data_IF_086875252999
#
_entry.id   IF_086875252999
#
_cell.length_a   1.000
_cell.length_b   1.000
_cell.length_c   1.000
_cell.angle_alpha   90.00
_cell.angle_beta   90.00
_cell.angle_gamma   90.00
#
_symmetry.space_group_name_H-M   'P 1'
#
loop_
_entity.id
_entity.type
_entity.pdbx_description
1 polymer ?
#
# COMPACT_ATOMS: atom_id res chain seq x y z
N UNK A 1 12.46 -27.83 53.02
CA UNK A 1 12.55 -28.24 51.87
C UNK A 1 11.56 -28.29 51.20
N UNK A 2 11.29 -27.39 50.76
CA UNK A 2 12.01 -25.96 49.79
C UNK A 2 12.65 -27.04 48.32
N UNK A 3 11.97 -26.26 47.56
CA UNK A 3 12.46 -26.91 45.69
C UNK A 3 11.69 -27.79 44.74
N UNK A 4 11.21 -27.52 44.05
CA UNK A 4 11.35 -27.32 42.67
C UNK A 4 10.37 -27.06 41.56
N UNK A 5 9.17 -26.58 41.72
CA UNK A 5 8.59 -26.09 40.39
C UNK A 5 7.54 -24.98 40.31
N UNK A 6 8.48 -23.85 41.06
CA UNK A 6 8.43 -22.32 41.22
C UNK A 6 8.95 -22.02 39.11
N UNK A 7 8.83 -22.79 38.21
CA UNK A 7 8.96 -22.88 36.96
C UNK A 7 7.63 -22.62 35.67
N UNK A 8 6.35 -22.73 36.73
CA UNK A 8 5.97 -22.05 35.72
C UNK A 8 4.94 -20.88 35.46
N UNK A 9 5.34 -19.94 36.05
CA UNK A 9 5.29 -18.74 36.42
C UNK A 9 5.93 -17.84 35.78
N UNK A 10 6.58 -17.50 34.54
CA UNK A 10 6.85 -16.31 33.78
C UNK A 10 7.35 -16.77 32.07
N UNK A 11 6.75 -16.24 30.98
CA UNK A 11 7.67 -16.06 30.16
C UNK A 11 7.41 -16.78 28.58
N UNK A 12 6.14 -16.65 28.15
CA UNK A 12 5.68 -16.26 27.00
C UNK A 12 4.02 -16.26 27.07
N UNK A 13 3.67 -15.19 27.23
CA UNK A 13 2.27 -15.09 26.85
C UNK A 13 2.67 -14.51 25.24
N UNK A 14 1.34 -15.49 24.49
CA UNK A 14 1.86 -15.30 22.99
C UNK A 14 1.15 -13.98 22.55
N UNK A 15 2.07 -12.55 23.11
CA UNK A 15 1.81 -11.16 22.92
C UNK A 15 2.19 -10.78 21.12
N UNK A 16 2.09 -11.66 20.70
CA UNK A 16 2.03 -11.32 19.11
C UNK A 16 0.49 -11.82 18.51
N UNK A 17 -0.32 -11.84 19.02
CA UNK A 17 -1.62 -11.82 17.86
C UNK A 17 -2.20 -10.06 17.87
N UNK A 18 -1.61 -9.61 17.83
CA UNK A 18 -1.93 -8.25 17.41
C UNK A 18 -2.74 -8.85 16.38
N UNK A 19 -3.97 -8.79 17.07
CA UNK A 19 -5.39 -8.62 15.87
C UNK A 19 -4.96 -7.79 14.83
N UNK A 20 -4.80 -8.53 13.67
CA UNK A 20 -5.11 -7.66 12.71
C UNK A 20 -6.16 -6.33 12.12
N UNK A 21 -6.25 -5.54 12.99
CA UNK A 21 -7.45 -4.40 12.88
C UNK A 21 -7.17 -4.62 11.27
N UNK A 22 -8.10 -5.06 10.40
CA UNK A 22 -7.74 -4.72 8.90
C UNK A 22 -8.26 -3.10 8.72
N UNK A 23 -7.27 -2.92 7.52
CA UNK A 23 -7.14 -1.31 6.80
C UNK A 23 -9.40 -1.33 6.78
N UNK A 24 -9.54 -0.13 7.01
CA UNK A 24 -10.77 0.39 6.45
C UNK A 24 -10.67 1.39 5.56
N UNK A 25 -11.68 0.63 4.44
CA UNK A 25 -11.37 1.74 3.13
C UNK A 25 -12.34 2.35 3.51
N UNK A 26 -12.45 4.38 2.79
CA UNK A 26 -12.90 5.14 3.30
C UNK A 26 -13.33 5.64 2.09
N UNK A 27 -14.72 6.03 1.06
CA UNK A 27 -14.55 6.00 -0.18
C UNK A 27 -14.62 7.75 0.00
N UNK A 28 -15.58 8.14 1.25
CA UNK A 28 -16.05 9.53 1.51
C UNK A 28 -15.41 10.66 2.46
N UNK A 29 -15.18 11.29 2.00
CA UNK A 29 -14.44 12.62 3.46
C UNK A 29 -15.23 12.05 4.37
N UNK A 30 -16.61 12.36 4.99
CA UNK A 30 -17.41 12.34 5.72
C UNK A 30 -17.24 10.88 6.65
N UNK A 31 -16.14 9.88 6.33
CA UNK A 31 -16.38 8.75 6.98
C UNK A 31 -15.13 8.51 7.43
N UNK A 32 -13.87 9.96 7.27
CA UNK A 32 -12.91 10.08 7.87
C UNK A 32 -12.58 10.73 9.17
N UNK A 33 -12.67 10.37 10.19
CA UNK A 33 -12.29 11.59 11.51
C UNK A 33 -11.79 12.71 11.08
N UNK A 34 -11.61 13.32 11.43
CA UNK A 34 -11.21 14.97 11.79
C UNK A 34 -9.62 15.39 11.93
N UNK A 35 -9.37 14.04 12.96
CA UNK A 35 -8.02 14.23 13.13
C UNK A 35 -7.37 12.39 13.28
N UNK A 36 -5.86 12.50 12.74
CA UNK A 36 -4.87 11.41 12.81
C UNK A 36 -3.86 11.79 13.38
N UNK A 37 -2.55 10.70 14.02
CA UNK A 37 -1.42 10.92 14.58
C UNK A 37 -0.61 11.15 12.99
N UNK A 38 -0.79 10.68 12.04
CA UNK A 38 0.03 10.67 10.68
C UNK A 38 -1.28 10.08 9.84
N UNK A 39 -0.96 11.15 9.05
CA UNK A 39 -1.45 11.33 7.38
C UNK A 39 -0.49 10.88 6.54
N UNK A 40 -0.38 10.11 5.97
CA UNK A 40 0.23 9.35 4.91
C UNK A 40 -0.62 10.15 3.25
N UNK A 41 0.44 10.55 2.54
CA UNK A 41 -0.21 10.58 1.13
C UNK A 41 0.49 9.93 0.41
N UNK A 42 -0.38 8.52 -0.56
CA UNK A 42 -0.07 7.86 -1.40
C UNK A 42 0.33 6.09 -0.65
N UNK A 43 -0.75 5.28 -0.82
CA UNK A 43 -1.17 4.08 -0.47
C UNK A 43 -0.20 2.80 -1.46
N UNK A 44 1.02 3.60 -1.69
CA UNK A 44 2.12 3.06 -2.90
C UNK A 44 3.37 2.15 -1.61
N UNK A 45 4.35 1.22 -2.33
CA UNK A 45 4.35 0.13 -1.72
C UNK A 45 5.47 0.68 -0.18
N UNK A 46 6.29 1.97 -0.31
CA UNK A 46 6.70 2.20 1.24
C UNK A 46 5.31 2.98 1.89
N UNK A 47 4.33 3.85 1.15
CA UNK A 47 3.28 4.18 2.03
C UNK A 47 2.73 3.19 2.78
N UNK A 48 2.03 2.24 2.26
CA UNK A 48 1.65 0.81 2.77
C UNK A 48 2.68 0.57 3.91
N UNK A 49 3.64 0.19 3.65
CA UNK A 49 4.95 -0.28 4.73
C UNK A 49 5.17 0.45 5.86
N UNK A 50 4.74 1.50 5.51
CA UNK A 50 5.61 2.72 6.48
C UNK A 50 3.34 2.92 8.01
N UNK A 51 2.49 2.51 7.08
CA UNK A 51 1.25 2.73 7.64
C UNK A 51 1.22 1.49 8.80
N UNK A 52 1.47 0.43 7.72
CA UNK A 52 1.71 -0.95 8.51
C UNK A 52 2.50 -0.62 10.21
N UNK A 53 3.67 -0.63 9.87
CA UNK A 53 4.75 -0.40 10.90
C UNK A 53 3.91 0.14 12.25
N UNK A 54 3.31 1.93 11.48
CA UNK A 54 2.93 2.73 12.27
C UNK A 54 1.96 2.15 13.36
N UNK A 55 0.95 1.30 12.73
CA UNK A 55 0.03 0.93 13.44
C UNK A 55 0.12 -0.51 14.09
N UNK A 56 1.30 -1.32 14.10
CA UNK A 56 1.58 -1.86 14.58
C UNK A 56 1.94 -1.90 16.42
N UNK A 57 0.77 -2.41 17.28
CA UNK A 57 0.33 -2.37 18.58
C UNK A 57 -0.83 -1.21 19.16
N UNK A 58 -1.11 -0.54 17.23
CA UNK A 58 -2.04 0.51 18.44
C UNK A 58 -2.16 1.45 19.00
N UNK A 59 -0.66 2.16 18.30
CA UNK A 59 -0.87 3.07 19.34
C UNK A 59 -0.98 4.61 18.84
N UNK A 60 -0.87 4.47 17.48
CA UNK A 60 -1.13 5.56 16.84
C UNK A 60 -2.45 5.65 15.78
N UNK A 61 -2.98 6.49 15.50
CA UNK A 61 -3.82 6.69 14.51
C UNK A 61 -3.69 7.29 12.98
N UNK A 62 -3.71 6.42 11.98
CA UNK A 62 -2.91 6.30 10.57
C UNK A 62 -4.03 6.52 9.65
N UNK A 63 -3.98 7.99 9.05
CA UNK A 63 -4.90 7.75 7.67
C UNK A 63 -3.63 7.91 6.49
N UNK A 64 -4.19 6.58 5.42
CA UNK A 64 -3.10 6.79 4.44
C UNK A 64 -4.34 7.52 3.24
N UNK A 65 -4.06 7.79 2.29
CA UNK A 65 -4.84 9.10 1.18
C UNK A 65 -4.25 8.23 0.04
N UNK A 66 -5.14 7.87 -1.11
CA UNK A 66 -4.59 7.47 -2.63
C UNK A 66 -6.10 7.98 -3.35
N UNK A 67 -4.87 8.44 -4.42
CA UNK A 67 -5.97 8.74 -5.55
C UNK A 67 -6.50 7.90 -6.62
N UNK A 68 -5.66 7.10 -6.44
CA UNK A 68 -6.00 5.48 -7.35
C UNK A 68 -7.20 4.93 -6.80
N UNK A 69 -7.83 4.07 -7.56
CA UNK A 69 -8.54 2.91 -7.18
C UNK A 69 -8.10 2.04 -6.21
N UNK A 70 -9.11 1.18 -4.74
CA UNK A 70 -8.47 0.42 -4.12
C UNK A 70 -8.92 -0.78 -5.06
N UNK A 71 -7.89 -1.10 -5.94
CA UNK A 71 -8.30 -2.30 -6.27
C UNK A 71 -8.79 -3.90 -5.52
N UNK A 72 -9.22 -4.68 -5.90
CA UNK A 72 -9.34 -5.51 -5.85
C UNK A 72 -8.15 -6.52 -6.04
N UNK A 73 -7.82 -7.77 -5.52
CA UNK A 73 -7.07 -8.94 -6.23
C UNK A 73 -7.28 -9.46 -7.44
N UNK A 74 -8.72 -9.33 -7.65
CA UNK A 74 -9.56 -9.86 -9.02
C UNK A 74 -8.60 -8.87 -10.45
N UNK A 75 -8.81 -7.41 -10.07
CA UNK A 75 -8.42 -6.67 -11.22
C UNK A 75 -7.39 -6.40 -11.77
N UNK A 76 -6.48 -6.61 -10.18
CA UNK A 76 -4.91 -6.63 -10.15
C UNK A 76 -4.44 -7.70 -10.94
N UNK A 77 -4.86 -8.96 -10.86
CA UNK A 77 -4.71 -9.94 -11.69
C UNK A 77 -5.18 -10.25 -13.00
N UNK A 78 -6.27 -9.56 -13.56
CA UNK A 78 -6.68 -8.91 -14.80
C UNK A 78 -5.57 -8.55 -15.58
N UNK A 79 -4.60 -7.32 -14.71
CA UNK A 79 -3.96 -6.57 -15.32
C UNK A 79 -2.96 -7.12 -15.75
N UNK A 80 -2.35 -8.20 -15.29
CA UNK A 80 -1.16 -8.91 -15.13
C UNK A 80 -1.30 -9.82 -16.69
N UNK A 81 -0.16 -9.40 -17.28
CA UNK A 81 -0.33 -10.62 -19.10
C UNK A 81 -0.90 -8.91 -19.95
N UNK A 82 -1.61 -8.12 -19.88
CA UNK A 82 -1.70 -6.99 -20.77
C UNK A 82 -0.87 -6.00 -20.31
N UNK A 83 -1.17 -5.02 -21.67
CA UNK A 83 0.18 -3.92 -22.13
C UNK A 83 -0.27 -2.89 -21.38
N UNK A 84 0.26 -1.80 -20.88
CA UNK A 84 -0.04 -0.52 -20.46
C UNK A 84 -0.73 0.30 -21.26
N UNK A 85 -1.31 0.06 -22.53
CA UNK A 85 -2.40 0.68 -23.34
C UNK A 85 -3.45 0.27 -22.37
N UNK A 86 -3.95 -0.86 -21.97
CA UNK A 86 -5.03 -1.49 -21.77
C UNK A 86 -5.90 -0.92 -20.41
N UNK A 87 -4.84 -0.34 -19.60
CA UNK A 87 -4.77 -0.10 -18.09
C UNK A 87 -4.73 1.21 -17.89
N UNK A 88 -5.90 2.20 -18.46
CA UNK A 88 -5.82 3.79 -18.32
C UNK A 88 -6.16 4.31 -16.69
N UNK A 89 -6.88 3.25 -15.77
CA UNK A 89 -7.34 3.49 -14.53
C UNK A 89 -6.80 3.19 -13.45
N UNK A 90 -5.39 2.43 -13.96
CA UNK A 90 -4.46 1.40 -12.21
C UNK A 90 -2.85 2.65 -13.19
N UNK A 91 -2.91 3.53 -13.68
CA UNK A 91 -1.69 4.20 -13.89
C UNK A 91 -1.57 5.91 -14.04
N UNK A 92 -0.91 6.55 -13.39
CA UNK A 92 -0.75 8.23 -13.51
C UNK A 92 -0.53 8.68 -14.84
N UNK A 93 -0.90 9.19 -15.58
CA UNK A 93 -1.06 10.08 -16.87
C UNK A 93 0.21 10.78 -17.18
N UNK A 94 1.69 10.24 -17.53
CA UNK A 94 2.89 10.98 -17.19
C UNK A 94 3.51 10.53 -18.46
N UNK A 95 3.86 11.72 -18.83
CA UNK A 95 4.38 11.54 -20.40
C UNK A 95 5.92 12.66 -20.21
N UNK A 96 7.06 11.77 -20.52
CA UNK A 96 8.44 13.09 -20.27
C UNK A 96 7.81 13.72 -21.04
N UNK A 97 9.05 14.52 -21.43
CA UNK A 97 9.69 15.77 -21.92
C UNK A 97 10.10 15.18 -23.26
N UNK A 98 10.31 15.70 -24.42
CA UNK A 98 11.02 15.43 -25.79
C UNK A 98 12.47 14.82 -24.79
N UNK A 99 12.85 13.99 -25.42
CA UNK A 99 14.28 13.52 -25.22
C UNK A 99 14.92 13.45 -26.22
N UNK A 100 16.48 14.52 -26.29
CA UNK A 100 17.58 14.43 -27.35
C UNK A 100 18.18 13.67 -27.87
N UNK A 101 18.53 12.46 -26.95
CA UNK A 101 19.24 11.08 -26.57
C UNK A 101 18.10 10.12 -27.75
N UNK A 102 17.03 10.57 -28.01
CA UNK A 102 15.75 9.54 -28.62
C UNK A 102 15.60 10.19 -29.36
N UNK A 103 16.21 10.99 -30.21
CA UNK A 103 15.63 11.23 -31.63
C UNK A 103 14.18 12.52 -31.27
N UNK A 104 14.18 13.25 -30.02
CA UNK A 104 13.09 14.04 -29.47
C UNK A 104 11.71 13.69 -29.45
N UNK A 105 12.16 12.33 -29.37
CA UNK A 105 10.61 11.08 -28.98
C UNK A 105 10.35 11.75 -27.34
N UNK A 106 8.83 11.80 -27.33
CA UNK A 106 8.09 11.75 -26.29
C UNK A 106 8.22 10.00 -25.23
N UNK A 107 8.35 9.29 -24.22
CA UNK A 107 8.58 8.35 -23.45
C UNK A 107 7.08 8.41 -21.78
N UNK A 108 5.86 7.53 -22.37
CA UNK A 108 4.70 7.45 -21.46
C UNK A 108 6.13 6.32 -20.16
N UNK A 109 5.38 7.55 -18.76
CA UNK A 109 6.07 6.92 -17.43
C UNK A 109 5.51 6.18 -16.85
N UNK A 110 5.44 4.84 -16.99
CA UNK A 110 4.51 4.04 -16.30
C UNK A 110 5.07 4.27 -14.28
N UNK A 111 3.38 4.52 -13.47
CA UNK A 111 3.99 4.98 -12.24
C UNK A 111 2.34 4.16 -11.76
N UNK A 112 1.90 2.97 -10.88
CA UNK A 112 0.89 2.52 -10.20
C UNK A 112 -0.29 3.68 -9.61
N UNK A 113 -1.54 3.84 -9.93
CA UNK A 113 -2.49 4.36 -9.31
C UNK A 113 -3.05 3.58 -8.73
N UNK A 114 -3.24 3.03 -7.39
CA UNK A 114 -3.86 2.00 -6.80
C UNK A 114 -3.39 2.05 -5.97
N UNK A 115 -4.26 1.30 -4.53
CA UNK A 115 -3.69 0.81 -3.48
C UNK A 115 -2.19 -0.32 -4.28
N UNK A 116 -1.24 -0.19 -3.38
CA UNK A 116 0.05 -0.84 -3.57
C UNK A 116 0.98 0.29 -4.45
N UNK A 117 0.39 0.76 -5.07
CA UNK A 117 0.91 1.57 -6.46
C UNK A 117 1.80 0.68 -7.47
N UNK A 118 2.91 0.50 -7.85
CA UNK A 118 3.62 0.57 -8.97
C UNK A 118 4.18 -1.08 -8.11
N UNK A 119 3.82 -1.40 -7.31
CA UNK A 119 4.01 -3.23 -7.33
C UNK A 119 2.94 -3.36 -7.54
N UNK A 120 1.93 -3.39 -7.54
CA UNK A 120 0.24 -3.95 -7.92
C UNK A 120 0.64 -3.83 -9.60
N UNK A 121 0.87 -3.12 -10.05
CA UNK A 121 1.17 -2.93 -11.40
C UNK A 121 2.27 -4.37 -12.20
N UNK A 122 3.38 -4.06 -11.24
CA UNK A 122 4.52 -4.94 -12.02
C UNK A 122 3.91 -6.89 -12.47
N UNK A 123 4.79 -6.72 -13.54
CA UNK A 123 4.83 -7.97 -14.65
C UNK A 123 3.83 -7.39 -15.92
N UNK A 124 3.70 -6.31 -15.98
CA UNK A 124 2.71 -5.40 -17.10
C UNK A 124 3.47 -5.84 -18.42
N UNK A 125 3.83 -5.92 -19.27
CA UNK A 125 4.27 -6.08 -20.58
C UNK A 125 4.43 -4.81 -21.25
N UNK A 126 5.47 -3.88 -21.52
CA UNK A 126 5.94 -2.66 -21.87
C UNK A 126 5.66 -2.50 -23.56
N UNK A 127 5.27 -3.77 -24.51
CA UNK A 127 5.67 -3.70 -25.55
C UNK A 127 3.92 -4.43 -25.98
#
# INVERSE_FOLDING_TARGET
VTNILTALALGLLPTAWARLQFAHIRERASQVKDTYEYVIIGAGTAGLTVADRLTEGSKYTVLVIECGYAATDAEIKKVKGRTYKDLPDFSYNITSISQPGMLNRTQKVVVGCTAGGSSAIKGVSGF
#
